data_IF_028819394408
#
_entry.id   IF_028819394408
#
_cell.length_a   1.000
_cell.length_b   1.000
_cell.length_c   1.000
_cell.angle_alpha   90.00
_cell.angle_beta   90.00
_cell.angle_gamma   90.00
#
_symmetry.space_group_name_H-M   'P 1'
#
loop_
_entity.id
_entity.type
_entity.pdbx_description
1 polymer ?
#
# COMPACT_ATOMS: atom_id res chain seq x y z
N UNK A 1 3.68 27.99 45.08
CA UNK A 1 4.20 26.69 44.83
C UNK A 1 3.28 25.84 44.66
N UNK A 2 3.00 24.96 43.67
CA UNK A 2 1.95 24.23 43.52
C UNK A 2 2.44 23.04 44.19
N UNK A 3 1.26 22.77 44.71
CA UNK A 3 1.28 20.62 45.30
C UNK A 3 1.13 19.55 44.27
N UNK A 4 1.93 18.75 45.12
CA UNK A 4 2.00 17.46 44.14
C UNK A 4 0.84 17.03 43.30
N UNK A 5 -0.63 17.03 43.95
CA UNK A 5 -1.54 16.67 43.59
C UNK A 5 -2.17 17.71 42.13
N UNK A 6 -1.66 19.07 42.32
CA UNK A 6 -1.74 20.50 41.92
C UNK A 6 -0.91 20.08 39.75
N UNK A 7 -0.09 19.66 40.17
CA UNK A 7 0.94 19.02 39.23
C UNK A 7 0.82 17.75 38.25
N UNK A 8 0.31 17.07 39.15
CA UNK A 8 -0.36 15.91 38.80
C UNK A 8 -1.80 16.54 37.52
N UNK A 9 -2.90 16.88 38.53
CA UNK A 9 -4.01 17.24 37.71
C UNK A 9 -3.43 17.84 35.89
N UNK A 10 -3.02 18.64 36.41
CA UNK A 10 -2.10 19.25 35.02
C UNK A 10 -1.77 18.80 34.25
N UNK A 11 -0.91 17.74 34.79
CA UNK A 11 -0.44 16.68 33.89
C UNK A 11 -1.17 16.00 32.91
N UNK A 12 -2.11 15.77 33.99
CA UNK A 12 -3.42 14.86 33.23
C UNK A 12 -4.55 14.95 32.38
N UNK A 13 -4.46 16.81 32.66
CA UNK A 13 -5.32 17.84 31.34
C UNK A 13 -4.79 17.88 30.38
N UNK A 14 -3.15 18.05 30.22
CA UNK A 14 -2.13 18.21 29.51
C UNK A 14 -2.54 16.90 28.21
N UNK A 15 -2.43 15.74 29.09
CA UNK A 15 -2.49 14.35 28.56
C UNK A 15 -3.77 14.05 27.27
N UNK A 16 -4.55 14.86 28.72
CA UNK A 16 -5.85 14.55 27.87
C UNK A 16 -6.66 15.79 25.92
N UNK A 17 -5.46 17.16 26.58
CA UNK A 17 -5.24 17.82 25.38
C UNK A 17 -4.75 17.07 24.19
N UNK A 18 -3.71 16.93 24.61
CA UNK A 18 -2.84 16.09 23.51
C UNK A 18 -3.27 14.35 22.94
N UNK A 19 -4.14 13.80 23.49
CA UNK A 19 -4.78 12.50 23.26
C UNK A 19 -6.08 13.51 21.79
N UNK A 20 -6.80 14.23 22.37
CA UNK A 20 -7.48 14.90 21.62
C UNK A 20 -6.89 15.36 20.32
N UNK A 21 -6.02 15.95 20.72
CA UNK A 21 -5.12 16.68 19.46
C UNK A 21 -4.61 15.78 18.61
N UNK A 22 -4.18 14.70 18.83
CA UNK A 22 -3.68 13.16 18.32
C UNK A 22 -4.33 12.68 17.41
N UNK A 23 -6.20 12.40 18.03
CA UNK A 23 -7.29 11.81 17.52
C UNK A 23 -7.80 12.67 16.53
N UNK A 24 -8.03 14.36 16.13
CA UNK A 24 -8.39 14.63 15.38
C UNK A 24 -7.22 14.57 14.30
N UNK A 25 -5.75 14.65 14.38
CA UNK A 25 -4.46 14.61 13.37
C UNK A 25 -5.18 13.04 12.97
N UNK A 26 -5.21 12.17 12.90
CA UNK A 26 -5.52 10.79 12.50
C UNK A 26 -6.51 10.92 11.85
N UNK A 27 -7.75 11.52 12.43
CA UNK A 27 -8.96 11.98 11.36
C UNK A 27 -8.68 12.66 10.51
N UNK A 28 -8.01 13.43 10.66
CA UNK A 28 -7.90 14.86 8.93
C UNK A 28 -6.80 13.33 8.22
N UNK A 29 -5.62 12.94 8.75
CA UNK A 29 -4.64 12.05 7.75
C UNK A 29 -5.36 11.09 6.98
N UNK A 30 -6.54 10.02 8.08
CA UNK A 30 -7.53 9.67 7.02
C UNK A 30 -8.01 10.30 6.19
N UNK A 31 -9.08 11.24 5.96
CA UNK A 31 -9.70 11.83 5.25
C UNK A 31 -8.60 12.07 4.21
N UNK A 32 -7.64 12.97 4.28
CA UNK A 32 -6.86 12.73 3.03
C UNK A 32 -6.23 11.47 2.50
N UNK A 33 -6.03 10.69 3.00
CA UNK A 33 -6.26 9.14 2.97
C UNK A 33 -7.10 8.74 1.71
N UNK A 34 -8.20 8.79 2.09
CA UNK A 34 -9.43 8.40 1.16
C UNK A 34 -9.41 9.02 0.23
N UNK A 35 -9.30 10.41 0.41
CA UNK A 35 -9.74 11.49 -0.97
C UNK A 35 -8.38 11.18 -1.92
N UNK A 36 -7.44 10.72 -1.78
CA UNK A 36 -6.35 9.77 -2.82
C UNK A 36 -6.12 8.53 -3.32
N UNK A 37 -6.83 8.31 -2.29
CA UNK A 37 -6.57 6.36 -2.73
C UNK A 37 -8.12 6.03 -2.15
N UNK A 38 -8.62 5.05 -3.13
CA UNK A 38 -9.94 4.10 -3.39
C UNK A 38 -10.04 2.73 -2.86
N UNK A 39 -10.40 2.00 -2.11
CA UNK A 39 -10.21 0.49 -1.96
C UNK A 39 -10.60 0.08 -3.36
N UNK A 40 -9.85 -0.68 -3.71
CA UNK A 40 -10.22 -1.50 -5.17
C UNK A 40 -9.06 -0.78 -6.35
N UNK A 41 -8.39 0.58 -5.99
CA UNK A 41 -7.52 0.93 -6.87
C UNK A 41 -6.27 0.19 -7.13
N UNK A 42 -6.07 0.20 -8.51
CA UNK A 42 -4.81 -0.56 -8.95
C UNK A 42 -3.54 0.11 -9.08
N UNK A 43 -2.44 0.27 -8.81
CA UNK A 43 -1.00 1.34 -9.14
C UNK A 43 0.12 -0.06 -9.44
N UNK A 44 1.11 0.48 -10.35
CA UNK A 44 2.26 0.28 -10.66
C UNK A 44 3.53 1.46 -9.76
N UNK A 45 3.82 0.31 -8.68
CA UNK A 45 4.90 1.12 -8.20
C UNK A 45 6.27 0.99 -9.25
N UNK A 46 6.17 2.12 -9.54
CA UNK A 46 7.53 2.22 -10.88
C UNK A 46 9.00 2.51 -10.25
N UNK A 47 9.53 2.18 -9.18
CA UNK A 47 10.79 2.31 -8.15
C UNK A 47 11.24 1.05 -8.25
N UNK A 48 9.85 -0.27 -7.98
CA UNK A 48 10.28 -1.31 -7.67
C UNK A 48 10.03 -2.45 -9.32
N UNK A 49 8.79 -1.67 -9.59
CA UNK A 49 8.32 -2.59 -10.74
C UNK A 49 7.30 -3.18 -9.99
N UNK A 50 6.19 -2.75 -9.15
CA UNK A 50 5.50 -3.99 -8.18
C UNK A 50 4.06 -3.26 -8.56
N UNK A 51 3.15 -4.80 -8.77
CA UNK A 51 1.86 -4.31 -9.34
C UNK A 51 1.08 -4.20 -7.53
N UNK A 52 0.03 -3.12 -7.37
CA UNK A 52 -0.58 -2.87 -6.23
C UNK A 52 -1.79 -2.88 -6.55
N UNK A 53 -2.64 -3.53 -5.29
CA UNK A 53 -4.34 -3.18 -5.60
C UNK A 53 -4.65 -3.09 -3.95
N UNK A 54 -5.31 -1.50 -3.66
CA UNK A 54 -5.87 -1.30 -2.36
C UNK A 54 -6.82 -2.38 -1.95
N UNK A 55 -6.76 -2.91 -0.56
CA UNK A 55 -7.64 -3.76 -0.03
C UNK A 55 -8.68 -3.06 1.22
N UNK A 56 -7.47 -1.90 1.51
CA UNK A 56 -7.93 -1.17 3.05
C UNK A 56 -7.28 -0.16 3.41
N UNK A 57 -7.84 0.84 3.37
CA UNK A 57 -7.21 2.31 4.30
C UNK A 57 -7.49 2.62 5.84
N UNK A 58 -6.70 2.44 6.68
CA UNK A 58 -6.79 2.75 8.10
C UNK A 58 -5.63 3.82 8.36
N UNK A 59 -6.67 5.08 8.86
CA UNK A 59 -5.98 6.27 9.08
C UNK A 59 -5.05 6.91 8.10
N UNK A 60 -3.55 6.88 8.31
CA UNK A 60 -2.77 7.26 7.29
C UNK A 60 -2.09 6.09 6.81
N UNK A 61 -2.87 4.81 6.35
CA UNK A 61 -2.04 3.37 6.39
C UNK A 61 -2.86 3.35 4.89
N UNK A 62 -2.24 2.96 3.87
CA UNK A 62 -2.97 1.84 2.76
C UNK A 62 -2.49 0.26 2.94
N UNK A 63 -3.33 -0.13 2.86
CA UNK A 63 -2.84 -1.75 3.31
C UNK A 63 -3.38 -2.34 1.61
N UNK A 64 -2.41 -3.09 1.06
CA UNK A 64 -2.35 -3.68 -0.23
C UNK A 64 -1.65 -4.71 -0.54
N UNK A 65 -3.05 -5.31 -1.30
CA UNK A 65 -1.95 -6.88 -2.04
C UNK A 65 -0.69 -6.13 -3.27
N UNK A 66 0.32 -6.96 -3.09
CA UNK A 66 1.44 -7.06 -3.51
C UNK A 66 2.32 -7.79 -5.00
N UNK A 67 2.29 -7.26 -6.44
CA UNK A 67 2.32 -8.52 -6.85
C UNK A 67 4.16 -7.86 -7.23
N UNK A 68 5.10 -8.86 -6.55
CA UNK A 68 6.42 -9.01 -7.09
C UNK A 68 7.53 -9.97 -7.21
N UNK A 69 8.00 -10.41 -8.50
CA UNK A 69 8.86 -11.30 -8.94
C UNK A 69 7.92 -13.15 -8.12
N UNK A 70 6.96 -13.50 -9.33
CA UNK A 70 6.08 -14.58 -8.31
C UNK A 70 5.88 -14.73 -7.53
N UNK A 71 5.71 -13.35 -6.19
CA UNK A 71 5.07 -13.31 -5.09
C UNK A 71 3.55 -12.52 -5.14
N UNK A 72 2.96 -13.02 -4.33
CA UNK A 72 1.94 -12.15 -4.14
C UNK A 72 1.92 -12.11 -2.38
N UNK A 73 2.21 -10.93 -2.12
CA UNK A 73 2.59 -10.48 -0.83
C UNK A 73 1.16 -9.09 0.07
N UNK A 74 1.39 -9.27 1.39
CA UNK A 74 0.11 -8.38 1.84
C UNK A 74 1.21 -7.56 2.35
N UNK A 75 1.14 -5.98 2.10
CA UNK A 75 2.16 -5.25 2.55
C UNK A 75 1.10 -3.61 3.04
N UNK A 76 1.57 -2.52 3.64
CA UNK A 76 0.89 -1.75 3.92
C UNK A 76 1.97 -0.49 3.59
N UNK A 77 1.73 0.74 3.43
CA UNK A 77 2.67 1.99 3.36
C UNK A 77 1.81 3.07 3.74
N UNK A 78 2.49 4.09 5.05
CA UNK A 78 2.48 5.10 4.95
C UNK A 78 2.22 6.46 3.81
N UNK A 79 0.83 7.07 3.73
CA UNK A 79 0.28 7.48 2.51
C UNK A 79 1.42 8.46 2.28
N UNK A 80 1.78 9.75 2.98
CA UNK A 80 2.93 10.61 2.64
C UNK A 80 4.18 9.86 2.45
N UNK A 81 4.85 8.35 2.37
CA UNK A 81 5.91 7.48 1.67
C UNK A 81 5.86 7.42 0.10
N UNK A 82 4.32 7.07 0.04
CA UNK A 82 4.10 6.93 -1.66
C UNK A 82 4.61 8.10 -2.58
N UNK A 83 5.19 7.89 -3.41
CA UNK A 83 5.70 8.84 -3.95
C UNK A 83 5.87 8.12 -5.87
N UNK A 84 5.87 7.14 -6.26
CA UNK A 84 6.20 6.24 -7.55
C UNK A 84 4.94 5.39 -7.49
N UNK A 85 3.72 5.47 -7.45
CA UNK A 85 2.79 5.06 -7.99
C UNK A 85 1.97 5.71 -8.97
N UNK A 86 1.99 5.18 -9.81
CA UNK A 86 1.11 5.33 -11.13
C UNK A 86 -0.34 4.35 -11.13
N UNK A 87 -1.66 4.98 -11.52
CA UNK A 87 -2.34 4.56 -11.83
C UNK A 87 -2.71 3.46 -12.76
N UNK A 88 -3.17 2.04 -12.89
CA UNK A 88 -3.80 1.22 -13.70
C UNK A 88 -4.93 0.76 -13.97
N UNK A 89 -5.37 0.18 -14.93
CA UNK A 89 -6.54 -0.40 -14.68
C UNK A 89 -6.84 -1.65 -13.92
N UNK A 90 -7.99 -2.03 -13.25
CA UNK A 90 -8.32 -3.14 -12.74
C UNK A 90 -8.28 -4.66 -13.62
N UNK A 91 -8.27 -4.50 -15.20
CA UNK A 91 -8.18 -5.76 -15.55
C UNK A 91 -6.52 -5.65 -15.96
N UNK A 92 -5.60 -4.87 -15.87
CA UNK A 92 -4.09 -5.11 -15.60
C UNK A 92 -3.83 -5.49 -14.55
N UNK A 93 -4.17 -5.14 -13.65
CA UNK A 93 -3.83 -5.94 -12.25
C UNK A 93 -4.36 -7.27 -12.44
N UNK A 94 -5.73 -7.81 -12.60
CA UNK A 94 -6.15 -8.89 -12.76
C UNK A 94 -5.42 -10.15 -13.49
N UNK A 95 -4.96 -9.17 -14.80
CA UNK A 95 -3.72 -10.29 -15.41
C UNK A 95 -2.61 -10.37 -15.47
N UNK A 96 -2.02 -9.22 -14.64
CA UNK A 96 -0.88 -9.52 -13.77
C UNK A 96 -0.88 -10.94 -12.52
N UNK A 97 -1.83 -10.52 -11.95
CA UNK A 97 -2.07 -11.48 -11.05
C UNK A 97 -2.64 -13.32 -11.36
N UNK A 98 -2.74 -12.90 -12.55
CA UNK A 98 -3.31 -14.55 -13.06
C UNK A 98 -1.99 -14.49 -13.87
N UNK A 99 -1.09 -14.20 -14.10
CA UNK A 99 0.05 -14.90 -14.42
C UNK A 99 1.07 -15.00 -13.39
N UNK A 100 0.73 -14.39 -12.10
CA UNK A 100 1.50 -14.99 -11.05
C UNK A 100 1.46 -15.87 -10.11
N UNK A 101 -0.10 -16.31 -10.20
CA UNK A 101 -0.73 -17.21 -9.60
C UNK A 101 -0.50 -18.67 -10.50
N UNK A 102 -0.06 -18.69 -11.89
CA UNK A 102 0.39 -19.74 -13.21
C UNK A 102 1.25 -20.05 -12.68
N UNK A 103 2.53 -18.88 -12.33
CA UNK A 103 4.10 -19.20 -11.90
C UNK A 103 4.09 -19.74 -10.46
N UNK A 104 3.45 -19.54 -10.02
CA UNK A 104 3.55 -19.79 -8.31
C UNK A 104 3.28 -21.81 -7.90
N UNK A 105 1.89 -21.85 -8.93
CA UNK A 105 1.71 -23.33 -9.32
C UNK A 105 2.00 -24.35 -9.97
N UNK A 106 3.05 -23.94 -10.59
CA UNK A 106 3.79 -24.65 -11.79
C UNK A 106 4.73 -25.14 -10.74
N UNK A 107 4.78 -26.66 -10.97
CA UNK A 107 5.35 -27.50 -10.09
C UNK A 107 7.37 -27.36 -10.54
N UNK A 108 7.29 -26.70 -11.69
CA UNK A 108 8.79 -26.61 -11.85
C UNK A 108 9.20 -25.16 -12.05
N UNK A 109 8.34 -24.54 -11.50
CA UNK A 109 8.78 -23.04 -10.62
C UNK A 109 10.09 -22.56 -10.14
N UNK A 110 10.58 -23.98 -9.65
CA UNK A 110 11.73 -23.60 -9.15
C UNK A 110 12.97 -24.04 -9.83
N UNK A 111 12.69 -24.50 -10.93
CA UNK A 111 13.72 -25.43 -11.83
C UNK A 111 14.18 -24.70 -13.20
N UNK A 112 12.90 -23.46 -13.28
CA UNK A 112 13.61 -22.66 -14.63
C UNK A 112 12.62 -21.49 -15.25
N UNK A 113 11.51 -21.70 -14.74
CA UNK A 113 10.41 -20.32 -15.23
C UNK A 113 10.24 -19.35 -15.08
N UNK A 114 11.45 -18.80 -13.61
CA UNK A 114 12.05 -17.54 -13.48
C UNK A 114 11.99 -16.61 -14.51
N UNK A 115 12.35 -17.07 -15.29
CA UNK A 115 12.36 -16.15 -17.45
C UNK A 115 11.33 -15.57 -17.52
N UNK A 116 10.62 -17.19 -17.55
CA UNK A 116 9.30 -16.49 -18.57
C UNK A 116 8.20 -15.95 -17.44
N UNK A 117 8.27 -16.20 -16.28
CA UNK A 117 7.63 -15.46 -15.35
C UNK A 117 7.83 -13.76 -15.38
N UNK A 118 9.22 -13.47 -15.45
CA UNK A 118 9.73 -11.92 -15.65
C UNK A 118 9.37 -11.40 -16.97
N UNK A 119 9.34 -12.56 -17.78
CA UNK A 119 8.91 -11.97 -19.64
C UNK A 119 7.31 -11.66 -19.21
N UNK A 120 6.45 -12.49 -18.66
CA UNK A 120 5.32 -12.30 -19.04
C UNK A 120 5.34 -11.14 -18.01
N UNK A 121 5.31 -10.57 -16.67
CA UNK A 121 5.34 -9.38 -16.33
C UNK A 121 5.76 -8.02 -16.41
N UNK A 122 7.26 -8.50 -17.50
CA UNK A 122 7.74 -7.08 -18.57
C UNK A 122 6.98 -6.74 -19.44
N UNK A 123 6.20 -7.67 -20.01
CA UNK A 123 5.65 -7.58 -21.57
C UNK A 123 4.27 -6.80 -20.50
N UNK A 124 3.44 -6.82 -19.15
CA UNK A 124 2.39 -6.23 -18.74
C UNK A 124 2.92 -4.93 -18.22
N UNK A 125 4.06 -4.75 -17.65
CA UNK A 125 4.76 -3.56 -17.22
C UNK A 125 4.71 -2.23 -18.50
N UNK A 126 5.34 -3.42 -19.68
CA UNK A 126 5.48 -2.35 -20.59
C UNK A 126 4.67 -1.77 -21.64
N UNK A 127 3.51 -2.93 -21.48
CA UNK A 127 2.11 -2.38 -21.87
C UNK A 127 1.53 -1.36 -21.14
N UNK A 128 1.77 -1.28 -19.74
CA UNK A 128 1.17 -0.21 -19.33
C UNK A 128 2.12 0.78 -19.25
N UNK A 129 3.38 1.23 -19.55
CA UNK A 129 4.03 2.52 -19.84
C UNK A 129 3.65 3.15 -21.50
N UNK A 130 3.43 2.36 -21.90
CA UNK A 130 2.92 2.59 -23.37
C UNK A 130 1.35 3.34 -23.49
N UNK A 131 0.89 2.63 -22.73
CA UNK A 131 -0.82 3.71 -22.74
C UNK A 131 -0.36 4.91 -21.65
N UNK A 132 0.64 5.04 -21.51
CA UNK A 132 0.62 6.56 -20.89
C UNK A 132 1.13 7.22 -22.01
#
# INVERSE_FOLDING_TARGET
MKTLEELKNTYKKLQEESDNLYSKIRALERKEAISKFTIGDCYLDTKWNDLIKIVSIKDSYIYYICLSEARITRDNSYIYDIENWEKITSNQFKDAYLATMKNIKDPDFEEGPKSNWNKDLDSIISSINKEE
#
